data_IF_173940388802
#
_entry.id   IF_173940388802
#
_cell.length_a   1.000
_cell.length_b   1.000
_cell.length_c   1.000
_cell.angle_alpha   90.00
_cell.angle_beta   90.00
_cell.angle_gamma   90.00
#
_symmetry.space_group_name_H-M   'P 1'
#
loop_
_entity.id
_entity.type
_entity.pdbx_description
1 polymer ?
#
# COMPACT_ATOMS: atom_id res chain seq x y z
N UNK A 1 -40.94 -16.92 25.50
CA UNK A 1 -39.48 -17.65 26.04
C UNK A 1 -38.59 -18.18 25.58
N UNK A 2 -36.98 -18.03 26.05
CA UNK A 2 -36.39 -18.26 25.63
C UNK A 2 -35.19 -19.16 25.78
N UNK A 3 -34.13 -18.69 24.93
CA UNK A 3 -32.41 -19.41 24.97
C UNK A 3 -31.90 -20.90 24.16
N UNK A 4 -31.02 -21.13 23.74
CA UNK A 4 -30.12 -20.48 23.83
C UNK A 4 -29.08 -21.23 22.86
N UNK A 5 -27.68 -20.84 21.87
CA UNK A 5 -26.28 -21.60 22.15
C UNK A 5 -26.65 -23.00 20.95
N UNK A 6 -26.18 -23.18 20.20
CA UNK A 6 -24.62 -23.31 19.84
C UNK A 6 -24.39 -23.43 18.68
N UNK A 7 -23.55 -23.48 17.01
CA UNK A 7 -22.28 -23.91 16.41
C UNK A 7 -21.36 -23.44 15.97
N UNK A 8 -20.15 -24.14 16.09
CA UNK A 8 -18.96 -23.86 15.85
C UNK A 8 -18.62 -24.56 14.74
N UNK A 9 -18.36 -24.04 13.51
CA UNK A 9 -18.21 -24.16 12.29
C UNK A 9 -16.34 -24.00 11.79
N UNK A 10 -15.83 -25.02 11.89
CA UNK A 10 -14.89 -25.25 11.16
C UNK A 10 -14.06 -25.16 9.82
N UNK A 11 -13.14 -24.77 9.53
CA UNK A 11 -12.16 -25.77 8.34
C UNK A 11 -11.54 -24.70 8.04
N UNK A 12 -9.87 -25.11 8.09
CA UNK A 12 -8.90 -24.86 7.25
C UNK A 12 -9.10 -25.62 6.09
N UNK A 13 -8.32 -25.33 4.90
CA UNK A 13 -7.56 -26.40 4.36
C UNK A 13 -6.13 -25.89 3.60
N UNK A 14 -5.11 -27.10 4.02
CA UNK A 14 -4.08 -26.87 3.26
C UNK A 14 -4.06 -27.28 2.00
N UNK A 15 -3.54 -27.15 0.80
CA UNK A 15 -3.26 -28.13 -0.17
C UNK A 15 -1.63 -27.70 -0.90
N UNK A 16 -1.52 -29.05 -0.83
CA UNK A 16 0.05 -28.94 -1.74
C UNK A 16 -0.07 -29.48 -3.09
N UNK A 17 1.56 -29.13 -3.61
CA UNK A 17 1.70 -29.58 -4.80
C UNK A 17 1.07 -30.74 -6.03
N UNK A 18 1.10 -29.95 -6.93
CA UNK A 18 0.54 -31.01 -8.36
C UNK A 18 1.73 -30.44 -9.55
N UNK A 19 2.68 -31.23 -9.93
CA UNK A 19 3.81 -31.70 -10.96
C UNK A 19 3.01 -31.18 -12.05
N UNK A 20 3.73 -30.73 -13.13
CA UNK A 20 4.19 -30.74 -14.75
C UNK A 20 3.19 -31.60 -15.18
N UNK A 21 2.33 -30.03 -16.41
CA UNK A 21 2.22 -31.38 -17.03
C UNK A 21 3.10 -29.89 -18.76
N UNK A 22 3.53 -30.62 -19.24
CA UNK A 22 4.31 -30.56 -21.03
C UNK A 22 3.04 -29.89 -21.96
N UNK A 23 4.46 -28.93 -22.42
CA UNK A 23 3.49 -29.59 -24.29
C UNK A 23 2.15 -28.77 -25.07
N UNK A 24 2.47 -27.60 -25.42
CA UNK A 24 2.36 -27.75 -27.14
C UNK A 24 2.82 -26.66 -27.88
N UNK A 25 3.18 -26.67 -29.01
CA UNK A 25 4.09 -25.28 -29.61
C UNK A 25 3.06 -24.77 -30.40
N UNK A 26 3.40 -23.42 -31.18
CA UNK A 26 3.53 -22.76 -32.30
C UNK A 26 4.22 -22.21 -32.78
N UNK A 27 5.45 -22.75 -33.66
CA UNK A 27 5.93 -22.19 -34.55
C UNK A 27 5.53 -21.22 -35.28
N UNK A 28 6.20 -20.13 -36.07
CA UNK A 28 6.25 -20.17 -37.29
C UNK A 28 6.58 -18.46 -37.40
N UNK A 29 7.83 -17.71 -37.60
CA UNK A 29 8.77 -18.02 -39.21
C UNK A 29 9.99 -16.77 -39.05
N UNK A 30 10.88 -17.58 -40.01
CA UNK A 30 12.31 -16.88 -40.00
C UNK A 30 12.18 -15.81 -41.44
N UNK A 31 12.74 -14.80 -41.94
CA UNK A 31 13.95 -15.00 -43.13
C UNK A 31 15.10 -14.41 -42.70
N UNK A 32 16.72 -15.08 -42.33
CA UNK A 32 17.27 -15.41 -42.61
C UNK A 32 18.67 -14.67 -43.95
N UNK A 33 19.52 -13.69 -43.36
CA UNK A 33 20.64 -13.06 -44.22
C UNK A 33 22.06 -13.06 -43.92
N UNK A 34 22.42 -14.37 -44.24
CA UNK A 34 23.79 -14.10 -44.56
C UNK A 34 24.92 -13.74 -43.29
N UNK A 35 25.67 -14.38 -42.97
CA UNK A 35 27.03 -14.85 -42.88
C UNK A 35 28.20 -14.16 -42.82
N UNK A 36 29.14 -14.17 -41.81
CA UNK A 36 30.48 -14.96 -41.73
C UNK A 36 30.89 -15.22 -40.49
N UNK A 37 31.77 -16.52 -41.01
CA UNK A 37 31.74 -17.32 -39.57
C UNK A 37 33.60 -16.76 -38.56
N UNK A 38 32.81 -17.16 -37.77
CA UNK A 38 34.65 -16.99 -36.55
C UNK A 38 33.78 -17.96 -35.72
N UNK A 39 34.30 -19.31 -35.26
CA UNK A 39 33.87 -19.92 -34.17
C UNK A 39 34.45 -19.74 -32.65
N UNK A 40 33.30 -19.27 -31.70
CA UNK A 40 33.50 -19.85 -30.36
C UNK A 40 32.62 -20.95 -30.44
N UNK A 41 33.20 -22.01 -29.76
CA UNK A 41 32.33 -22.95 -29.40
C UNK A 41 31.44 -22.01 -28.08
N UNK A 42 30.02 -22.51 -27.92
CA UNK A 42 29.70 -21.76 -26.81
C UNK A 42 29.83 -22.99 -25.67
N UNK A 43 30.01 -23.20 -25.03
CA UNK A 43 30.31 -23.65 -23.71
C UNK A 43 28.90 -23.67 -22.40
N UNK A 44 28.05 -24.67 -23.22
CA UNK A 44 26.86 -24.89 -22.67
C UNK A 44 27.07 -24.98 -21.17
N UNK A 45 28.14 -25.25 -20.45
CA UNK A 45 28.43 -25.78 -18.88
C UNK A 45 29.00 -24.57 -18.29
N UNK A 46 28.33 -23.44 -19.46
CA UNK A 46 28.94 -22.25 -18.16
C UNK A 46 27.49 -21.59 -17.61
N UNK A 47 27.35 -21.78 -16.49
CA UNK A 47 26.52 -21.25 -15.42
C UNK A 47 26.26 -19.81 -15.87
N UNK A 48 25.12 -19.42 -16.19
CA UNK A 48 24.79 -18.38 -17.01
C UNK A 48 24.54 -17.04 -15.73
N UNK A 49 25.75 -16.38 -15.77
CA UNK A 49 25.85 -15.46 -14.59
C UNK A 49 25.85 -14.44 -14.04
N UNK A 50 25.27 -14.22 -15.58
CA UNK A 50 24.65 -12.36 -16.04
C UNK A 50 23.39 -12.18 -15.66
N UNK A 51 22.36 -13.45 -15.27
CA UNK A 51 21.12 -12.94 -15.58
C UNK A 51 20.64 -12.00 -13.56
N UNK A 52 20.60 -10.35 -14.14
CA UNK A 52 19.50 -9.69 -13.52
C UNK A 52 19.92 -9.29 -11.85
N UNK A 53 20.57 -9.14 -11.47
CA UNK A 53 20.17 -8.16 -9.79
C UNK A 53 19.39 -6.85 -10.39
N UNK A 54 18.74 -7.36 -11.26
CA UNK A 54 17.22 -5.67 -10.81
C UNK A 54 17.18 -5.84 -9.21
N UNK A 55 17.46 -4.74 -8.85
CA UNK A 55 17.20 -4.22 -7.42
C UNK A 55 15.43 -4.47 -7.14
N UNK A 56 14.99 -5.52 -6.42
CA UNK A 56 14.13 -5.65 -5.57
C UNK A 56 14.13 -4.13 -4.81
N UNK A 57 13.52 -2.89 -5.45
CA UNK A 57 13.59 -1.85 -4.27
C UNK A 57 12.20 -2.12 -3.50
N UNK A 58 12.38 -2.14 -2.56
CA UNK A 58 11.05 -2.11 -1.49
C UNK A 58 10.42 -1.17 -1.89
N UNK A 59 9.29 -1.39 -2.50
CA UNK A 59 7.96 -0.37 -3.01
C UNK A 59 6.89 -0.83 -1.51
N UNK A 60 6.56 -0.01 -0.91
CA UNK A 60 5.63 -0.18 -0.09
C UNK A 60 4.05 0.51 -1.10
N UNK A 61 3.56 -1.28 -1.77
CA UNK A 61 2.35 -0.77 -2.11
C UNK A 61 1.01 -0.67 -1.85
N UNK A 62 1.36 -0.07 -0.42
CA UNK A 62 -0.13 -0.09 0.61
C UNK A 62 -1.14 0.76 0.04
N UNK A 63 -2.04 0.75 -0.39
CA UNK A 63 -3.06 1.73 -0.62
C UNK A 63 -3.29 2.80 0.90
N UNK A 64 -3.49 4.33 0.03
CA UNK A 64 -3.50 4.91 1.69
C UNK A 64 -5.10 4.54 1.49
N UNK A 65 -5.53 4.90 2.93
CA UNK A 65 -7.00 5.09 3.22
C UNK A 65 -7.81 6.25 3.06
N UNK A 66 -8.83 6.62 2.84
CA UNK A 66 -8.91 7.56 2.78
C UNK A 66 -10.80 7.51 3.66
N UNK A 67 -11.19 8.60 4.48
CA UNK A 67 -12.00 8.94 5.22
C UNK A 67 -12.91 9.89 5.21
N UNK A 68 -14.40 10.08 5.17
CA UNK A 68 -15.23 11.32 5.45
C UNK A 68 -16.35 11.18 6.95
N UNK A 69 -14.87 10.94 7.82
CA UNK A 69 -15.93 10.43 9.30
C UNK A 69 -15.55 11.47 10.22
N UNK A 70 -15.07 12.42 9.80
CA UNK A 70 -14.94 13.55 10.57
C UNK A 70 -16.29 13.91 11.80
N UNK A 71 -15.98 13.27 13.03
CA UNK A 71 -17.14 13.73 13.98
C UNK A 71 -17.40 14.77 14.00
N UNK A 72 -16.16 16.01 14.36
CA UNK A 72 -16.28 17.41 14.77
C UNK A 72 -15.01 18.02 15.00
N UNK A 73 -14.93 19.49 15.35
CA UNK A 73 -13.85 19.97 15.16
C UNK A 73 -14.20 21.07 16.07
N UNK A 74 -12.48 20.84 17.55
CA UNK A 74 -12.31 21.89 18.65
C UNK A 74 -10.95 22.22 18.67
N UNK A 75 -11.20 23.75 18.09
CA UNK A 75 -10.31 24.66 17.86
C UNK A 75 -8.89 24.20 16.74
N UNK A 76 -8.22 23.90 17.36
CA UNK A 76 -6.96 23.46 16.19
C UNK A 76 -7.13 21.89 16.10
N UNK A 77 -8.03 20.90 16.52
CA UNK A 77 -7.87 19.20 16.91
C UNK A 77 -9.19 18.87 16.03
N UNK A 78 -8.96 18.07 15.16
CA UNK A 78 -9.91 17.40 14.39
C UNK A 78 -10.15 15.67 14.71
N UNK A 79 -11.46 15.18 14.94
CA UNK A 79 -11.73 13.83 15.40
C UNK A 79 -12.35 13.18 14.58
N UNK A 80 -11.98 12.42 14.33
CA UNK A 80 -12.23 11.40 13.36
C UNK A 80 -12.96 9.92 13.65
N UNK A 81 -13.68 9.95 13.66
CA UNK A 81 -14.97 7.69 13.66
C UNK A 81 -14.49 7.33 12.96
N UNK A 82 -14.62 6.38 13.29
CA UNK A 82 -14.66 4.77 12.45
C UNK A 82 -13.50 4.29 11.33
N UNK A 83 -12.53 4.80 12.16
CA UNK A 83 -10.67 4.87 11.63
C UNK A 83 -10.25 3.73 11.87
N UNK A 84 -9.36 2.65 10.74
CA UNK A 84 -9.41 1.55 10.86
C UNK A 84 -7.68 1.63 11.00
N UNK A 85 -7.22 1.32 12.59
CA UNK A 85 -5.76 1.25 12.17
C UNK A 85 -5.06 2.33 12.69
N UNK A 86 -5.88 3.69 12.97
CA UNK A 86 -5.13 4.66 13.28
C UNK A 86 -3.71 4.50 13.94
N UNK A 87 -2.31 5.08 13.73
CA UNK A 87 -1.05 5.15 14.25
C UNK A 87 -1.06 6.90 15.05
N UNK A 88 -0.71 6.40 16.17
CA UNK A 88 -0.15 7.71 16.57
C UNK A 88 1.76 8.20 16.32
N UNK A 89 1.38 9.67 16.33
CA UNK A 89 1.76 10.24 15.06
C UNK A 89 2.11 10.13 14.01
N UNK A 90 1.09 9.65 13.46
CA UNK A 90 1.11 9.11 11.58
C UNK A 90 0.96 10.49 11.02
N UNK A 91 0.98 10.94 10.03
CA UNK A 91 1.02 12.28 9.32
C UNK A 91 -0.18 11.97 8.42
N UNK A 92 -1.51 12.60 8.77
CA UNK A 92 -2.88 12.40 7.69
C UNK A 92 -3.05 13.86 7.16
N UNK A 93 -3.10 13.76 5.35
CA UNK A 93 -3.77 14.85 4.62
C UNK A 93 -4.98 15.11 4.53
N UNK A 94 -5.73 16.24 5.14
CA UNK A 94 -7.12 16.94 4.71
C UNK A 94 -7.13 17.49 3.30
N UNK A 95 -8.38 17.13 2.67
CA UNK A 95 -8.88 17.98 2.06
C UNK A 95 -10.02 18.55 2.12
N UNK A 96 -10.16 19.56 2.10
CA UNK A 96 -11.28 20.40 2.34
C UNK A 96 -12.28 20.34 0.75
N UNK A 97 -13.00 21.01 1.25
CA UNK A 97 -14.65 21.13 -0.36
C UNK A 97 -13.93 22.22 -1.36
N UNK A 98 -13.09 23.15 -0.80
CA UNK A 98 -12.84 24.38 -1.20
C UNK A 98 -10.95 23.57 -2.46
N UNK A 99 -10.91 22.47 -2.33
CA UNK A 99 -9.90 21.79 -3.04
C UNK A 99 -8.75 22.10 -1.77
N UNK A 100 -8.39 23.04 -0.89
CA UNK A 100 -7.04 23.15 -0.08
C UNK A 100 -6.93 21.97 0.51
N UNK A 101 -5.78 21.28 0.60
CA UNK A 101 -4.73 20.65 1.38
C UNK A 101 -4.29 21.19 2.55
N UNK A 102 -4.40 20.53 3.53
CA UNK A 102 -3.98 20.83 4.85
C UNK A 102 -3.02 19.90 5.50
N UNK A 103 -2.31 19.57 6.22
CA UNK A 103 -1.12 18.71 6.71
C UNK A 103 -1.71 18.20 8.59
N UNK A 104 -1.81 17.50 8.86
CA UNK A 104 -1.97 16.96 10.17
C UNK A 104 -1.55 16.14 10.61
N UNK A 105 -1.33 15.76 12.00
CA UNK A 105 -0.34 15.01 13.14
C UNK A 105 -1.83 14.04 13.68
N UNK A 106 -1.71 13.05 13.60
CA UNK A 106 -2.70 12.57 15.06
C UNK A 106 -1.63 12.51 16.44
N UNK A 107 -2.62 13.01 17.14
CA UNK A 107 -2.36 13.08 18.46
C UNK A 107 -2.66 12.12 19.86
N UNK A 108 -3.72 11.53 19.48
CA UNK A 108 -4.15 10.56 20.18
C UNK A 108 -5.21 9.63 19.75
N UNK A 109 -4.85 8.47 19.50
CA UNK A 109 -5.77 6.87 19.76
C UNK A 109 -6.54 6.38 20.23
N UNK A 110 -7.82 6.31 20.18
CA UNK A 110 -8.94 5.59 20.53
C UNK A 110 -9.90 4.63 20.31
N UNK A 111 -9.30 3.21 20.31
CA UNK A 111 -10.37 2.47 19.50
C UNK A 111 -10.45 2.21 17.76
N UNK A 112 -11.60 3.38 17.59
CA UNK A 112 -11.67 3.99 16.19
C UNK A 112 -11.82 4.70 16.20
N UNK A 113 -11.00 5.84 16.91
CA UNK A 113 -11.15 7.34 17.48
C UNK A 113 -9.69 7.90 16.93
N UNK A 114 -10.02 9.09 16.26
CA UNK A 114 -8.21 9.41 16.30
C UNK A 114 -8.87 10.87 15.99
N UNK A 115 -7.90 11.72 17.00
CA UNK A 115 -7.55 12.76 17.13
C UNK A 115 -6.71 13.68 16.73
N UNK A 116 -6.49 14.54 15.70
CA UNK A 116 -5.45 14.96 14.54
C UNK A 116 -5.13 16.29 14.98
N UNK A 117 -4.08 16.86 15.17
CA UNK A 117 -4.10 17.92 15.15
C UNK A 117 -3.40 19.00 13.77
N UNK A 118 -4.41 19.78 13.49
CA UNK A 118 -4.24 20.51 12.15
C UNK A 118 -2.77 21.73 12.27
N UNK A 119 -1.58 21.65 11.65
CA UNK A 119 -0.77 22.56 11.55
C UNK A 119 -1.54 23.81 10.83
N UNK A 120 -1.83 23.97 9.60
CA UNK A 120 -2.53 25.38 9.24
C UNK A 120 -3.81 26.08 10.69
N UNK A 121 -4.46 25.21 10.88
CA UNK A 121 -5.43 25.66 11.76
C UNK A 121 -6.69 24.90 11.27
N UNK A 122 -8.24 24.83 10.96
CA UNK A 122 -9.49 24.16 10.93
C UNK A 122 -10.14 24.99 10.23
N UNK A 123 -9.33 26.26 10.30
CA UNK A 123 -10.99 27.10 9.51
C UNK A 123 -11.64 26.77 8.34
N UNK A 124 -12.65 26.38 8.17
CA UNK A 124 -13.26 25.90 6.97
C UNK A 124 -13.34 24.62 6.88
N UNK A 125 -13.01 23.67 7.75
CA UNK A 125 -13.21 22.41 7.50
C UNK A 125 -14.53 21.90 8.10
N UNK A 126 -15.09 21.33 7.38
CA UNK A 126 -16.40 20.65 7.13
C UNK A 126 -16.40 19.33 7.47
N UNK A 127 -16.77 18.76 8.64
CA UNK A 127 -17.93 17.30 9.09
C UNK A 127 -17.81 16.54 7.69
N UNK A 128 -18.61 16.68 6.68
CA UNK A 128 -19.21 16.15 6.26
C UNK A 128 -18.23 16.40 4.58
N UNK A 129 -17.84 17.10 4.21
CA UNK A 129 -17.04 17.74 2.68
C UNK A 129 -15.84 17.14 3.42
N UNK A 130 -14.86 17.02 4.14
CA UNK A 130 -13.36 17.52 4.27
C UNK A 130 -12.98 15.53 4.33
N UNK A 131 -12.15 15.32 3.38
CA UNK A 131 -11.74 14.30 3.08
C UNK A 131 -10.54 13.91 4.15
N UNK A 132 -10.15 13.19 4.71
CA UNK A 132 -8.80 12.37 5.22
C UNK A 132 -8.25 11.30 4.82
N UNK A 133 -7.08 11.69 4.98
CA UNK A 133 -6.39 10.51 3.98
C UNK A 133 -4.90 10.22 4.88
N UNK A 134 -4.92 8.93 4.87
CA UNK A 134 -3.66 8.16 6.21
C UNK A 134 -2.27 8.07 5.39
N UNK A 135 -1.91 8.71 6.06
CA UNK A 135 -0.29 8.24 4.82
C UNK A 135 0.33 6.78 5.38
N UNK A 136 0.16 6.28 6.60
CA UNK A 136 0.10 4.99 6.98
C UNK A 136 1.59 5.19 8.09
N UNK A 137 2.57 6.21 7.91
CA UNK A 137 3.85 6.47 7.99
C UNK A 137 3.90 7.82 9.08
N UNK A 138 5.12 7.78 9.85
CA UNK A 138 5.30 9.32 10.90
C UNK A 138 6.23 9.86 9.88
N UNK A 139 6.09 11.52 10.08
CA UNK A 139 6.32 12.46 9.56
C UNK A 139 8.39 11.94 9.68
N UNK A 140 8.74 11.59 8.21
CA UNK A 140 10.22 11.46 8.25
C UNK A 140 11.07 13.18 7.42
N UNK A 141 11.60 13.82 8.33
CA UNK A 141 12.88 14.53 7.31
C UNK A 141 13.78 14.08 6.47
N UNK A 142 13.14 14.31 4.96
CA UNK A 142 14.91 13.55 4.59
C UNK A 142 16.00 14.39 4.70
N UNK A 143 17.01 13.35 4.76
CA UNK A 143 18.44 14.17 4.97
C UNK A 143 19.22 13.78 3.97
N UNK A 144 20.31 14.71 3.51
CA UNK A 144 21.44 15.06 2.20
C UNK A 144 22.07 15.58 2.98
N UNK A 145 23.64 14.64 2.67
CA UNK A 145 24.71 15.91 2.72
C UNK A 145 24.85 16.35 1.25
N UNK A 146 24.65 17.98 1.47
CA UNK A 146 24.91 18.84 0.63
C UNK A 146 26.23 19.31 0.34
#
# INVERSE_FOLDING_TARGET
>A
MPMELLFLCARKPDIKKIENFSSLSEEISVPRTTETMASAAIDVNQGITNHRTATIRNYTTQPRLTYKTVTGVNGPLVILGDVKYPQYAEIVQLTLQDGTKRSGQVLEVTKNKAVVQVFEGTSGIDAKNTICEFTGDILRSPVSED
#
